data_IF_515674916983
#
_entry.id   IF_515674916983
#
_cell.length_a   1.000
_cell.length_b   1.000
_cell.length_c   1.000
_cell.angle_alpha   90.00
_cell.angle_beta   90.00
_cell.angle_gamma   90.00
#
_symmetry.space_group_name_H-M   'P 1'
#
loop_
_entity.id
_entity.type
_entity.pdbx_description
1 polymer ?
#
# COMPACT_ATOMS: atom_id res chain seq x y z
N UNK A 1 -28.30 -43.65 23.02
CA UNK A 1 -28.43 -43.07 22.06
C UNK A 1 -27.18 -41.86 21.49
N UNK A 2 -25.89 -42.29 21.21
CA UNK A 2 -24.69 -41.77 21.24
C UNK A 2 -24.53 -41.91 19.71
N UNK A 3 -24.58 -40.42 18.76
CA UNK A 3 -24.34 -40.40 17.63
C UNK A 3 -22.02 -39.80 17.75
N UNK A 4 -21.71 -40.63 16.96
CA UNK A 4 -20.11 -40.23 16.47
C UNK A 4 -20.05 -38.98 15.97
N UNK A 5 -19.64 -37.86 16.25
CA UNK A 5 -18.96 -36.73 15.21
C UNK A 5 -17.86 -37.37 14.49
N UNK A 6 -18.77 -37.09 13.20
CA UNK A 6 -17.81 -37.54 12.23
C UNK A 6 -16.44 -36.53 11.67
N UNK A 7 -15.98 -36.19 12.09
CA UNK A 7 -14.66 -35.49 11.41
C UNK A 7 -13.90 -35.91 10.14
N UNK A 8 -14.53 -34.92 8.98
CA UNK A 8 -13.85 -35.01 7.57
C UNK A 8 -12.92 -33.97 7.26
N UNK A 9 -12.10 -34.70 7.14
CA UNK A 9 -10.23 -34.16 6.55
C UNK A 9 -10.82 -34.09 5.27
N UNK A 10 -10.17 -33.07 4.97
CA UNK A 10 -9.92 -32.04 3.76
C UNK A 10 -9.60 -30.23 4.51
N UNK A 11 -7.94 -30.02 4.74
CA UNK A 11 -7.49 -29.15 4.37
C UNK A 11 -7.52 -29.04 2.93
N UNK A 12 -7.83 -27.64 2.41
CA UNK A 12 -7.19 -27.39 0.90
C UNK A 12 -6.17 -27.03 1.02
N UNK A 13 -5.31 -27.30 0.60
CA UNK A 13 -3.20 -26.72 0.50
C UNK A 13 -3.62 -25.58 -0.26
N UNK A 14 -3.28 -24.37 -0.53
CA UNK A 14 -2.77 -23.34 -0.85
C UNK A 14 -3.53 -22.74 -2.16
N UNK A 15 -4.64 -22.13 -2.13
CA UNK A 15 -5.36 -21.65 -3.75
C UNK A 15 -4.16 -20.39 -3.45
N UNK A 16 -3.19 -19.87 -4.31
CA UNK A 16 -2.42 -19.22 -4.65
C UNK A 16 -3.65 -17.81 -4.45
N UNK A 17 -3.34 -17.55 -3.46
CA UNK A 17 -3.33 -15.94 -3.23
C UNK A 17 -3.19 -15.07 -4.99
N UNK A 18 -3.99 -15.64 -5.31
CA UNK A 18 -4.13 -14.43 -6.93
C UNK A 18 -5.21 -13.33 -6.29
N UNK A 19 -4.46 -12.31 -5.81
CA UNK A 19 -5.26 -11.60 -5.39
C UNK A 19 -5.85 -10.83 -6.53
N UNK A 20 -7.31 -11.23 -6.78
CA UNK A 20 -8.79 -10.76 -8.09
C UNK A 20 -8.71 -9.75 -7.55
N UNK A 21 -7.96 -8.47 -8.13
CA UNK A 21 -8.14 -7.26 -8.34
C UNK A 21 -8.05 -7.16 -10.23
N UNK A 22 -8.86 -7.97 -10.81
CA UNK A 22 -9.02 -7.54 -12.26
C UNK A 22 -9.90 -6.09 -12.24
N UNK A 23 -9.23 -5.44 -12.30
CA UNK A 23 -9.49 -3.94 -12.31
C UNK A 23 -8.53 -3.57 -12.98
N UNK A 24 -9.01 -2.47 -14.50
CA UNK A 24 -8.54 -2.07 -14.95
C UNK A 24 -8.92 -0.53 -14.73
N UNK A 25 -7.56 0.42 -14.04
CA UNK A 25 -7.01 1.33 -13.78
C UNK A 25 -5.71 1.74 -14.08
N UNK A 26 -5.74 2.52 -15.28
CA UNK A 26 -4.24 2.68 -15.49
C UNK A 26 -3.43 3.52 -14.72
N UNK A 27 -4.06 4.31 -13.40
CA UNK A 27 -4.23 4.85 -12.42
C UNK A 27 -3.22 4.32 -11.62
N UNK A 28 -2.02 4.77 -10.51
CA UNK A 28 -1.10 4.56 -9.97
C UNK A 28 -2.08 4.48 -8.36
N UNK A 29 -2.30 3.72 -7.33
CA UNK A 29 -2.84 3.28 -6.43
C UNK A 29 -2.55 4.47 -5.39
N UNK A 30 -3.97 4.45 -4.98
CA UNK A 30 -3.78 5.83 -3.77
C UNK A 30 -4.44 5.44 -2.79
N UNK A 31 -3.35 6.35 -1.69
CA UNK A 31 -3.53 6.04 -0.16
C UNK A 31 -3.59 7.55 0.60
N UNK A 32 -4.63 7.42 1.19
CA UNK A 32 -5.17 8.61 1.58
C UNK A 32 -4.58 8.11 3.33
N UNK A 33 -3.90 9.18 4.16
CA UNK A 33 -3.24 9.01 4.92
C UNK A 33 -4.04 9.59 6.04
N UNK A 34 -4.71 10.19 5.57
CA UNK A 34 -5.76 11.67 6.35
C UNK A 34 -6.58 10.41 7.16
N UNK A 35 -7.42 9.63 6.54
CA UNK A 35 -8.24 8.74 7.43
C UNK A 35 -7.54 7.96 8.16
N UNK A 36 -6.01 7.15 8.09
CA UNK A 36 -5.21 6.38 9.25
C UNK A 36 -4.72 7.29 10.28
N UNK A 37 -5.11 6.38 11.29
CA UNK A 37 -4.99 6.76 12.92
C UNK A 37 -3.35 7.20 12.96
N UNK A 38 -3.41 8.33 13.44
CA UNK A 38 -1.44 8.29 13.82
C UNK A 38 -0.53 7.39 14.25
N UNK A 39 -1.05 6.56 14.81
CA UNK A 39 -0.35 5.66 15.35
C UNK A 39 0.28 4.20 15.06
N UNK A 40 -0.58 3.91 13.75
CA UNK A 40 -0.38 3.20 13.26
C UNK A 40 0.29 3.98 11.52
N UNK A 41 -0.45 4.54 11.29
CA UNK A 41 -0.01 5.73 9.91
C UNK A 41 1.67 5.60 9.25
N UNK A 42 2.41 5.67 9.41
CA UNK A 42 3.67 5.02 9.24
C UNK A 42 3.92 3.85 8.68
N UNK A 43 3.67 2.72 9.41
CA UNK A 43 3.73 1.51 9.54
C UNK A 43 2.73 0.92 7.91
N UNK A 44 1.56 2.15 7.74
CA UNK A 44 0.88 1.73 6.67
C UNK A 44 1.30 2.07 5.49
N UNK A 45 2.03 3.37 5.33
CA UNK A 45 2.94 3.64 4.58
C UNK A 45 3.66 2.85 4.11
N UNK A 46 4.91 2.83 4.77
CA UNK A 46 6.16 1.46 4.75
C UNK A 46 5.30 0.69 3.76
N UNK A 47 4.56 -0.16 4.63
CA UNK A 47 3.65 -1.58 3.97
C UNK A 47 2.99 -1.45 2.83
N UNK A 48 2.45 -0.60 2.51
CA UNK A 48 1.91 0.08 1.43
C UNK A 48 3.05 0.17 0.08
N UNK A 49 4.17 1.13 0.29
CA UNK A 49 5.35 1.16 -0.04
C UNK A 49 6.32 0.33 -0.55
N UNK A 50 6.17 -1.11 0.05
CA UNK A 50 7.07 -2.18 -0.02
C UNK A 50 6.53 -3.27 -0.30
N UNK A 51 5.23 -3.12 -0.56
CA UNK A 51 4.12 -3.74 -1.59
C UNK A 51 3.97 -3.55 -3.44
N UNK A 52 4.57 -2.21 -3.48
CA UNK A 52 4.72 -1.75 -4.69
C UNK A 52 6.05 -2.41 -5.19
N UNK A 53 5.71 -2.91 -7.04
CA UNK A 53 6.76 -3.82 -7.78
C UNK A 53 8.22 -2.62 -7.82
N UNK A 54 8.74 -3.25 -8.36
CA UNK A 54 10.57 -2.04 -9.19
C UNK A 54 9.42 -1.48 -10.34
N UNK A 55 9.38 -0.65 -10.31
CA UNK A 55 9.39 0.80 -11.36
C UNK A 55 7.27 1.20 -10.90
N UNK A 56 6.75 0.55 -10.23
CA UNK A 56 5.61 0.92 -9.96
C UNK A 56 5.83 1.93 -9.20
N UNK A 57 4.44 2.53 -8.42
CA UNK A 57 4.27 4.17 -8.11
C UNK A 57 2.97 4.02 -7.23
N UNK A 58 3.10 4.72 -6.04
CA UNK A 58 1.79 4.84 -5.49
C UNK A 58 1.35 6.46 -4.67
N UNK A 59 0.83 7.23 -5.03
CA UNK A 59 0.20 8.17 -4.52
C UNK A 59 -0.56 8.22 -2.97
N UNK A 60 0.53 9.10 -2.41
CA UNK A 60 0.25 9.42 -0.82
C UNK A 60 -0.64 10.92 -1.08
N UNK A 61 -2.40 10.76 -0.23
CA UNK A 61 -2.82 11.86 0.01
C UNK A 61 -2.39 12.41 1.72
N UNK A 62 -2.36 13.67 1.57
CA UNK A 62 -1.73 13.61 3.39
C UNK A 62 -2.43 15.44 3.53
N UNK A 63 -2.52 16.12 4.82
CA UNK A 63 -2.88 17.48 5.21
C UNK A 63 -1.52 18.35 4.88
N UNK A 64 -0.41 17.93 4.47
CA UNK A 64 0.56 18.78 4.25
C UNK A 64 1.85 18.09 3.71
N UNK A 65 2.79 18.42 2.92
CA UNK A 65 3.77 17.99 2.26
C UNK A 65 4.23 16.84 3.46
N UNK A 66 4.57 15.77 3.09
CA UNK A 66 5.08 14.42 4.18
C UNK A 66 6.29 14.46 3.81
N UNK A 67 7.36 15.84 3.57
CA UNK A 67 8.99 15.75 2.94
C UNK A 67 9.65 14.79 4.42
N UNK A 68 9.35 14.80 5.51
CA UNK A 68 10.25 13.38 6.13
C UNK A 68 9.68 11.96 5.52
N UNK A 69 8.75 11.73 5.85
CA UNK A 69 8.06 10.29 5.48
C UNK A 69 8.65 9.79 3.65
N UNK A 70 9.02 11.44 3.30
CA UNK A 70 9.67 10.96 1.71
C UNK A 70 10.84 10.62 2.28
N UNK A 71 11.58 10.90 2.89
CA UNK A 71 13.02 10.87 3.14
C UNK A 71 13.53 9.40 3.71
N UNK A 72 12.38 9.16 4.94
CA UNK A 72 12.24 7.59 5.35
C UNK A 72 12.16 6.78 4.33
N UNK A 73 11.10 7.18 3.53
CA UNK A 73 11.18 6.07 1.96
C UNK A 73 12.42 5.73 1.24
N UNK A 74 13.19 7.09 0.59
CA UNK A 74 13.88 6.82 0.17
C UNK A 74 15.74 6.79 0.82
N UNK A 75 15.41 6.05 2.23
CA UNK A 75 16.60 5.80 2.83
C UNK A 75 16.18 3.99 2.40
N UNK A 76 15.00 3.29 2.10
CA UNK A 76 14.69 2.05 1.88
C UNK A 76 15.02 1.66 0.65
N UNK A 77 14.78 2.47 -0.21
CA UNK A 77 15.24 2.09 -1.67
C UNK A 77 15.00 3.58 -2.69
N UNK A 78 15.98 3.63 -4.08
CA UNK A 78 15.64 4.39 -4.44
C UNK A 78 14.62 5.36 -5.15
N UNK A 79 13.99 6.02 -5.42
CA UNK A 79 12.84 6.99 -5.53
C UNK A 79 12.77 7.71 -6.53
N UNK A 80 11.71 8.01 -7.09
CA UNK A 80 11.32 9.42 -7.59
C UNK A 80 10.00 10.09 -6.70
N UNK A 81 9.98 11.10 -6.86
CA UNK A 81 8.58 11.37 -5.98
C UNK A 81 8.09 12.55 -7.25
N UNK A 82 6.90 12.93 -7.09
CA UNK A 82 6.30 13.84 -8.00
C UNK A 82 4.77 14.65 -7.30
N UNK A 83 5.23 15.95 -7.32
CA UNK A 83 3.94 16.44 -6.73
C UNK A 83 2.67 16.71 -7.09
N UNK A 84 1.21 16.08 -7.35
CA UNK A 84 0.40 16.05 -8.15
C UNK A 84 -0.35 17.34 -7.76
N UNK A 85 -0.34 17.57 -6.70
CA UNK A 85 -1.44 18.62 -5.48
C UNK A 85 -0.80 18.83 -4.76
N UNK A 86 -0.78 20.55 -4.73
CA UNK A 86 0.40 21.36 -3.87
C UNK A 86 -0.77 22.14 -2.91
N UNK A 87 -1.52 21.78 -2.08
CA UNK A 87 -2.12 22.04 -1.05
C UNK A 87 -3.43 23.13 -1.54
N UNK A 88 -3.60 24.23 -0.22
CA UNK A 88 -3.86 23.71 0.98
C UNK A 88 -4.50 23.04 1.54
N UNK A 89 -5.50 22.09 0.69
CA UNK A 89 -6.57 21.49 1.17
C UNK A 89 -6.52 20.01 1.21
N UNK A 90 -5.36 19.66 0.10
CA UNK A 90 -4.61 18.37 0.38
C UNK A 90 -3.47 18.17 -0.78
N UNK A 91 -2.18 17.48 0.05
CA UNK A 91 -1.13 17.30 -0.77
C UNK A 91 -0.91 16.17 -1.64
N UNK A 92 -0.89 16.11 -2.55
CA UNK A 92 -1.23 14.80 -3.42
C UNK A 92 0.22 14.73 -4.06
N UNK A 93 1.22 13.75 -3.31
CA UNK A 93 2.40 13.31 -3.97
C UNK A 93 2.61 11.62 -4.53
N UNK A 94 2.92 11.48 -5.41
CA UNK A 94 3.46 10.21 -6.11
C UNK A 94 4.95 10.09 -5.99
N UNK A 95 4.99 8.35 -5.38
CA UNK A 95 6.11 7.86 -4.85
C UNK A 95 6.72 6.92 -6.14
N UNK A 96 7.39 6.67 -6.84
CA UNK A 96 8.01 5.65 -7.40
C UNK A 96 9.31 4.89 -7.41
N UNK A 97 9.49 3.60 -6.90
CA UNK A 97 9.87 3.06 -6.87
C UNK A 97 10.96 2.84 -7.96
N UNK A 98 12.78 3.24 -7.98
CA UNK A 98 13.16 3.12 -9.40
C UNK A 98 13.37 1.42 -9.53
N UNK A 99 13.57 1.19 -10.57
CA UNK A 99 14.25 -0.48 -10.68
C UNK A 99 15.47 -0.29 -11.13
N UNK A 100 16.02 -1.07 -10.02
CA UNK A 100 17.63 -1.42 -9.64
C UNK A 100 18.40 -1.93 -10.55
#
# INVERSE_FOLDING_TARGET
MTEPVQILPQAPEPAGHTCGCGGHDDADPVLDVRAIPHAIRHATVFGAFEAIPAGGSLVIVAPHLPAPLLAQLADRAPIDTEVLVDGPDAWHVRITRRAS
#
